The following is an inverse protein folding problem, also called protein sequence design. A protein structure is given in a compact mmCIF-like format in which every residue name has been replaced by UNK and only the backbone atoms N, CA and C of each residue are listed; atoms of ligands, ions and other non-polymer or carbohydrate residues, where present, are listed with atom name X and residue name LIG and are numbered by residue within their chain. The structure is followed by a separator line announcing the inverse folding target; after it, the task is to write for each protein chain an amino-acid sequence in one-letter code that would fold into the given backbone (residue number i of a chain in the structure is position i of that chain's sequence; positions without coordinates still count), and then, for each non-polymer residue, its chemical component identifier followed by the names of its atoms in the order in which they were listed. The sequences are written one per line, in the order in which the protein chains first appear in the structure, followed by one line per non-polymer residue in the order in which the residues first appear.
data_IF_464162119364
#
_entry.id   IF_464162119364
#
_cell.length_a   1.000
_cell.length_b   1.000
_cell.length_c   1.000
_cell.angle_alpha   90.00
_cell.angle_beta   90.00
_cell.angle_gamma   90.00
#
_symmetry.space_group_name_H-M   'P 1'
#
loop_
_entity.id
_entity.type
_entity.pdbx_description
1 polymer ?
#
# COMPACT_ATOMS: atom_id res chain seq x y z
N UNK A 1 25.05 8.86 -20.81
CA UNK A 1 23.61 8.30 -21.52
C UNK A 1 22.96 6.77 -20.69
N UNK A 2 22.66 6.31 -20.19
CA UNK A 2 22.42 5.50 -19.47
C UNK A 2 22.30 4.17 -20.06
N UNK A 3 23.22 2.96 -20.05
CA UNK A 3 23.74 1.80 -21.32
C UNK A 3 22.72 1.02 -21.43
N UNK A 4 21.39 1.06 -21.09
CA UNK A 4 19.79 0.46 -21.56
C UNK A 4 19.17 1.17 -22.84
N UNK A 5 20.26 2.75 -23.39
CA UNK A 5 19.57 2.88 -24.96
C UNK A 5 20.87 2.57 -25.71
N UNK A 6 22.36 2.25 -25.50
CA UNK A 6 23.00 1.29 -26.49
C UNK A 6 22.72 0.19 -26.84
N UNK A 7 23.10 0.35 -28.31
CA UNK A 7 23.05 -1.69 -29.12
C UNK A 7 24.39 -1.84 -28.33
N UNK A 8 24.03 -2.65 -27.25
CA UNK A 8 25.25 -3.34 -26.31
C UNK A 8 24.97 -4.35 -26.81
N UNK A 9 26.06 -5.51 -27.25
CA UNK A 9 25.91 -6.47 -27.24
C UNK A 9 25.31 -7.74 -25.79
N UNK A 10 25.70 -7.02 -24.64
CA UNK A 10 25.00 -7.61 -23.22
C UNK A 10 23.37 -7.53 -23.53
N UNK A 11 22.90 -6.82 -24.73
CA UNK A 11 21.53 -6.95 -24.98
C UNK A 11 21.12 -8.64 -25.19
N UNK A 12 21.85 -8.82 -26.23
CA UNK A 12 21.83 -10.30 -26.56
C UNK A 12 22.08 -11.36 -25.06
N UNK A 13 23.29 -11.00 -24.60
CA UNK A 13 23.24 -11.84 -23.43
C UNK A 13 22.15 -12.07 -22.77
N UNK A 14 21.19 -10.86 -22.24
CA UNK A 14 20.59 -10.87 -21.42
C UNK A 14 19.08 -11.34 -21.84
N UNK A 15 19.10 -11.49 -23.29
CA UNK A 15 17.30 -11.72 -23.91
C UNK A 15 17.17 -12.93 -23.13
N UNK A 16 18.13 -14.14 -22.84
CA UNK A 16 17.45 -15.47 -22.62
C UNK A 16 17.18 -15.39 -20.89
N UNK A 17 17.70 -14.74 -20.28
CA UNK A 17 16.92 -14.06 -18.94
C UNK A 17 15.80 -13.44 -19.48
N UNK A 18 15.27 -12.36 -20.23
CA UNK A 18 14.16 -11.40 -20.25
C UNK A 18 12.92 -12.87 -20.72
N UNK A 19 13.23 -13.63 -21.52
CA UNK A 19 12.62 -14.27 -21.81
C UNK A 19 12.01 -15.24 -20.67
N UNK A 20 12.75 -15.61 -19.89
CA UNK A 20 12.62 -16.75 -18.87
C UNK A 20 11.67 -16.23 -17.94
N UNK A 21 11.94 -14.75 -17.58
CA UNK A 21 11.44 -13.42 -16.76
C UNK A 21 9.84 -13.39 -17.59
N UNK A 22 9.71 -13.27 -18.70
CA UNK A 22 8.60 -13.02 -19.71
C UNK A 22 7.32 -14.57 -19.31
N UNK A 23 8.06 -15.73 -19.64
CA UNK A 23 7.82 -16.56 -18.92
C UNK A 23 7.07 -17.54 -17.87
N UNK A 24 7.86 -16.51 -17.23
CA UNK A 24 7.66 -17.08 -15.25
C UNK A 24 6.40 -16.07 -15.35
N UNK A 25 6.48 -14.93 -15.50
CA UNK A 25 5.22 -14.01 -15.56
C UNK A 25 3.90 -14.12 -16.36
N UNK A 26 3.64 -15.26 -17.36
CA UNK A 26 2.77 -15.61 -17.89
C UNK A 26 1.98 -16.92 -17.13
N UNK A 27 3.08 -17.51 -16.70
CA UNK A 27 2.74 -18.61 -15.88
C UNK A 27 2.12 -18.42 -14.50
N UNK A 28 2.57 -17.30 -13.90
CA UNK A 28 2.13 -16.31 -12.73
C UNK A 28 0.57 -16.16 -13.11
N UNK A 29 0.42 -15.09 -14.19
CA UNK A 29 -0.62 -14.73 -14.73
C UNK A 29 -1.84 -15.47 -14.86
N UNK A 30 -1.34 -16.59 -15.58
CA UNK A 30 -2.39 -18.27 -15.54
C UNK A 30 -2.93 -18.68 -14.59
N UNK A 31 -1.93 -18.83 -13.26
CA UNK A 31 -2.04 -19.49 -11.92
C UNK A 31 -2.96 -18.56 -11.23
N UNK A 32 -3.03 -17.39 -11.36
CA UNK A 32 -4.07 -16.42 -10.92
C UNK A 32 -5.20 -16.16 -11.74
N UNK A 33 -5.35 -16.46 -13.39
CA UNK A 33 -6.82 -16.53 -13.89
C UNK A 33 -7.57 -17.99 -14.21
N UNK A 34 -6.78 -18.86 -13.23
CA UNK A 34 -7.38 -20.07 -13.53
C UNK A 34 -8.15 -20.32 -12.18
N UNK A 35 -7.64 -19.48 -11.33
CA UNK A 35 -7.82 -19.56 -9.53
C UNK A 35 -7.07 -20.67 -8.62
N UNK A 36 -6.28 -21.02 -9.21
CA UNK A 36 -5.21 -22.07 -8.68
C UNK A 36 -4.47 -20.85 -7.88
N UNK A 37 -4.18 -19.78 -7.47
CA UNK A 37 -3.55 -18.96 -6.81
C UNK A 37 -4.89 -18.31 -6.25
N UNK A 38 -5.02 -18.29 -5.02
CA UNK A 38 -5.87 -17.30 -4.27
C UNK A 38 -5.75 -15.67 -4.33
N UNK A 39 -6.60 -15.05 -4.58
CA UNK A 39 -6.81 -13.55 -4.51
C UNK A 39 -7.74 -13.21 -3.70
N UNK A 40 -7.25 -12.62 -2.34
CA UNK A 40 -8.24 -11.46 -1.86
C UNK A 40 -8.84 -10.19 -2.47
N UNK A 41 -10.06 -10.48 -2.33
CA UNK A 41 -11.23 -9.45 -2.95
C UNK A 41 -11.50 -8.08 -1.52
N UNK A 42 -11.03 -7.07 -1.33
CA UNK A 42 -10.92 -5.88 -0.56
C UNK A 42 -12.79 -5.57 -0.38
N UNK A 43 -13.62 -5.43 0.95
CA UNK A 43 -14.62 -5.91 0.41
C UNK A 43 -14.90 -4.01 0.39
N UNK A 44 -13.97 -3.19 0.75
CA UNK A 44 -14.37 -1.80 -0.02
C UNK A 44 -13.12 -1.21 -1.29
N UNK A 45 -13.56 -0.14 -1.98
CA UNK A 45 -12.95 0.08 -2.67
C UNK A 45 -11.25 0.49 -2.36
N UNK A 46 -10.42 -0.02 -3.29
CA UNK A 46 -8.87 0.07 -3.02
C UNK A 46 -8.00 0.92 -4.38
N UNK A 47 -7.46 2.13 -3.97
CA UNK A 47 -6.81 2.59 -4.55
C UNK A 47 -5.50 2.59 -4.58
N UNK A 48 -4.75 2.10 -5.61
CA UNK A 48 -3.07 2.00 -5.78
C UNK A 48 -2.42 2.41 -5.97
N UNK A 49 -1.48 3.69 -5.37
CA UNK A 49 -0.48 4.77 -5.75
C UNK A 49 0.93 3.65 -6.11
N UNK A 50 0.86 3.69 -6.77
CA UNK A 50 2.77 3.35 -7.63
C UNK A 50 3.31 3.39 -8.07
N UNK A 51 4.57 3.66 -8.34
CA UNK A 51 5.56 3.69 -9.26
C UNK A 51 5.99 2.96 -10.71
N UNK A 52 5.50 3.41 -12.00
CA UNK A 52 6.21 2.88 -13.33
C UNK A 52 7.67 2.86 -13.20
N UNK A 53 8.55 3.49 -12.87
CA UNK A 53 10.39 4.11 -12.26
C UNK A 53 10.85 3.82 -10.84
N UNK A 54 12.16 3.62 -10.63
CA UNK A 54 12.80 3.48 -9.89
C UNK A 54 13.27 4.85 -9.01
N UNK A 55 12.93 5.64 -8.32
CA UNK A 55 13.37 6.40 -7.36
C UNK A 55 12.09 6.80 -6.66
N UNK A 56 12.07 8.32 -6.00
CA UNK A 56 11.31 8.81 -5.28
C UNK A 56 10.51 9.84 -6.27
N UNK A 57 10.13 9.51 -6.65
CA UNK A 57 8.75 10.06 -7.85
C UNK A 57 7.81 10.86 -7.07
N UNK A 58 7.65 10.99 -5.49
CA UNK A 58 6.66 11.99 -5.17
C UNK A 58 5.19 11.47 -5.03
N UNK A 59 5.12 10.35 -4.53
CA UNK A 59 4.14 9.05 -3.72
C UNK A 59 3.65 10.08 -3.29
N UNK A 60 4.45 9.92 -1.56
CA UNK A 60 4.20 10.65 -0.64
C UNK A 60 2.95 11.70 -0.30
N UNK A 61 3.46 12.68 -1.39
CA UNK A 61 2.32 14.58 -1.86
C UNK A 61 1.50 13.76 -2.54
N UNK A 62 1.35 12.71 -3.48
CA UNK A 62 0.10 12.58 -4.11
C UNK A 62 -0.68 11.63 -3.37
N UNK A 63 -0.33 10.77 -2.19
CA UNK A 63 -1.32 10.08 -1.41
C UNK A 63 -1.91 10.61 -0.39
N UNK A 64 -0.98 12.02 0.18
CA UNK A 64 -1.32 13.08 0.90
C UNK A 64 -2.48 13.52 0.38
N UNK A 65 -2.43 14.08 -0.61
CA UNK A 65 -3.45 14.86 -1.35
C UNK A 65 -4.71 14.00 -1.88
N UNK A 66 -4.55 12.78 -2.21
CA UNK A 66 -5.43 11.52 -3.18
C UNK A 66 -6.35 11.71 -1.46
N UNK A 67 -6.23 11.66 -0.07
CA UNK A 67 -6.25 10.86 1.06
C UNK A 67 -6.96 12.48 1.65
N UNK A 68 -6.53 13.71 1.70
CA UNK A 68 -7.16 14.95 1.87
C UNK A 68 -8.38 15.32 0.84
N UNK A 69 -8.60 14.96 -0.10
CA UNK A 69 -9.24 15.49 -1.04
C UNK A 69 -10.34 14.46 -1.17
N UNK A 70 -10.71 12.83 -0.98
CA UNK A 70 -11.73 12.20 -0.33
C UNK A 70 -12.26 12.14 0.84
N UNK A 71 -11.08 12.90 1.94
CA UNK A 71 -12.25 13.51 3.00
C UNK A 71 -12.70 14.23 2.93
N UNK A 72 -12.60 15.80 2.27
CA UNK A 72 -13.26 16.75 2.04
C UNK A 72 -14.80 16.02 1.49
N UNK A 73 -14.71 15.01 0.52
CA UNK A 73 -16.03 14.41 0.22
C UNK A 73 -17.00 13.60 0.96
N UNK A 74 -16.27 13.40 2.27
CA UNK A 74 -17.09 12.80 3.13
C UNK A 74 -16.76 11.37 3.32
N UNK A 75 -15.77 10.72 2.68
CA UNK A 75 -15.36 9.81 2.55
C UNK A 75 -14.26 9.38 3.95
N UNK A 76 -14.50 8.05 4.39
CA UNK A 76 -13.68 7.68 5.25
C UNK A 76 -13.11 6.74 4.49
N UNK A 77 -11.37 7.16 4.74
CA UNK A 77 -9.95 6.75 3.93
C UNK A 77 -9.00 6.08 5.30
N UNK A 78 -8.84 4.68 4.97
CA UNK A 78 -7.51 4.97 5.46
C UNK A 78 -6.61 4.26 4.96
N UNK A 79 -4.92 4.59 4.51
CA UNK A 79 -3.52 4.12 4.25
C UNK A 79 -3.23 2.54 4.60
N UNK A 80 -2.57 1.91 3.91
CA UNK A 80 -1.74 0.81 3.99
C UNK A 80 -0.43 0.98 3.09
N UNK A 81 0.43 1.02 3.83
CA UNK A 81 1.67 0.78 3.28
C UNK A 81 2.35 -0.24 4.10
N UNK A 82 3.65 -0.76 3.34
CA UNK A 82 4.73 -2.04 3.41
C UNK A 82 5.33 -1.85 4.70
N UNK A 83 5.52 0.06 4.93
CA UNK A 83 6.31 -0.15 5.85
C UNK A 83 8.00 0.12 5.82
N UNK A 84 8.23 0.48 4.72
CA UNK A 84 9.92 0.85 4.25
C UNK A 84 10.39 0.92 5.13
N UNK A 85 11.63 0.34 5.64
CA UNK A 85 12.30 1.65 6.95
C UNK A 85 11.79 1.61 7.93
N UNK A 86 10.89 1.02 8.12
CA UNK A 86 10.31 0.94 9.19
C UNK A 86 11.20 -0.65 10.61
N UNK A 87 11.45 -0.04 11.54
CA UNK A 87 12.32 -1.56 12.68
C UNK A 87 11.26 -1.79 13.38
N UNK A 88 10.15 -1.99 13.21
CA UNK A 88 9.28 -2.55 14.49
C UNK A 88 9.66 -3.91 14.68
N UNK A 89 9.25 -4.36 15.61
CA UNK A 89 9.25 -6.36 16.06
C UNK A 89 7.99 -6.68 15.64
N UNK A 90 6.68 -5.90 15.57
CA UNK A 90 5.50 -6.63 15.56
C UNK A 90 4.63 -5.60 14.57
N UNK A 91 3.82 -6.81 13.31
CA UNK A 91 2.93 -6.43 12.38
C UNK A 91 1.72 -7.15 12.12
N UNK A 92 0.80 -6.70 11.60
CA UNK A 92 0.76 -5.26 11.23
C UNK A 92 0.90 -4.62 12.37
N UNK A 93 0.99 -3.10 12.21
CA UNK A 93 1.26 -1.97 13.54
C UNK A 93 0.14 -0.98 12.60
N UNK A 94 -0.45 -0.36 13.76
CA UNK A 94 -0.89 0.60 13.23
C UNK A 94 -0.38 2.08 13.64
N UNK A 95 -0.49 2.80 12.89
CA UNK A 95 0.15 3.99 13.13
C UNK A 95 -0.10 5.52 13.28
N UNK A 96 0.09 6.10 13.93
CA UNK A 96 -0.23 7.28 14.83
C UNK A 96 0.71 8.63 14.47
N UNK A 97 0.16 9.67 15.56
CA UNK A 97 0.89 10.61 14.68
C UNK A 97 2.24 10.81 15.66
N UNK A 98 1.98 10.14 16.79
CA UNK A 98 3.05 10.03 17.82
C UNK A 98 3.82 8.83 17.66
N UNK A 99 3.65 7.58 16.34
CA UNK A 99 4.71 6.96 16.21
C UNK A 99 6.08 7.26 15.58
N UNK A 100 6.77 6.47 16.42
CA UNK A 100 8.41 7.18 16.36
C UNK A 100 8.64 6.35 15.06
N UNK A 101 9.03 7.46 14.27
CA UNK A 101 9.14 7.10 12.53
C UNK A 101 10.61 5.72 12.62
N UNK A 102 11.35 5.39 13.45
CA UNK A 102 12.09 4.34 13.56
C UNK A 102 11.14 3.04 13.63
N UNK A 103 9.78 3.14 13.95
CA UNK A 103 9.11 1.65 14.42
C UNK A 103 7.82 1.80 12.99
N UNK A 104 7.28 2.78 12.97
CA UNK A 104 6.44 3.28 11.64
C UNK A 104 6.81 3.50 9.99
N UNK A 105 8.13 3.79 9.99
CA UNK A 105 8.97 4.41 9.05
C UNK A 105 8.46 6.07 8.95
N UNK A 106 9.07 6.38 8.23
CA UNK A 106 9.49 7.86 7.58
C UNK A 106 8.11 8.47 7.31
N UNK A 107 7.77 7.40 5.98
CA UNK A 107 6.67 8.01 4.83
C UNK A 107 5.22 7.69 5.85
N UNK A 108 5.11 6.57 5.92
CA UNK A 108 3.54 6.43 6.89
C UNK A 108 3.35 7.29 7.80
N UNK A 109 4.34 7.40 8.94
CA UNK A 109 4.51 8.82 9.98
C UNK A 109 4.20 9.97 9.36
N UNK A 110 4.57 10.38 8.08
CA UNK A 110 3.92 11.65 7.43
C UNK A 110 3.04 11.76 7.09
N UNK A 111 2.14 10.35 6.93
CA UNK A 111 1.20 10.38 6.07
C UNK A 111 -0.05 10.88 7.09
N UNK A 112 0.18 9.86 8.31
CA UNK A 112 -0.35 9.87 9.53
C UNK A 112 -0.52 11.45 9.81
N UNK A 113 0.48 11.76 10.12
CA UNK A 113 0.27 13.14 11.08
C UNK A 113 0.14 14.11 9.84
N UNK A 114 -0.29 14.35 8.34
CA UNK A 114 -0.53 15.00 7.67
C UNK A 114 -2.20 15.20 7.39
N UNK A 115 -2.45 13.57 7.37
CA UNK A 115 -4.02 13.44 6.93
C UNK A 115 -4.72 13.22 7.92
N UNK A 116 -4.23 12.64 9.23
CA UNK A 116 -5.37 12.54 10.00
C UNK A 116 -5.95 10.91 10.34
N UNK A 117 -5.45 10.32 9.05
CA UNK A 117 -5.96 8.97 8.80
C UNK A 117 -5.38 7.84 9.42
N UNK A 118 -6.57 6.83 9.39
CA UNK A 118 -5.84 5.72 10.12
C UNK A 118 -4.71 4.91 8.80
N UNK A 119 -3.57 4.84 9.39
CA UNK A 119 -2.37 4.39 8.66
C UNK A 119 -2.14 2.82 9.13
N UNK A 120 -2.07 2.24 8.20
CA UNK A 120 -1.21 0.66 8.66
C UNK A 120 -0.15 0.25 7.83
N UNK A 121 0.82 -0.28 8.77
CA UNK A 121 1.82 -1.39 7.79
C UNK A 121 1.92 -2.43 8.28
N UNK A 122 2.13 -3.41 7.31
CA UNK A 122 2.22 -4.92 7.33
C UNK A 122 3.54 -4.86 5.93
N UNK A 123 3.84 -6.19 5.92
CA UNK A 123 4.45 -7.11 5.24
C UNK A 123 3.37 -7.16 4.27
N UNK A 124 2.89 -8.37 5.12
CA UNK A 124 1.59 -8.92 4.95
C UNK A 124 0.37 -7.95 4.53
N UNK A 125 -0.43 -7.04 3.39
CA UNK A 125 -0.94 -6.62 3.09
C UNK A 125 -2.43 -6.96 3.42
N UNK A 126 -2.68 -8.38 3.26
CA UNK A 126 -4.06 -8.75 4.00
C UNK A 126 -4.39 -8.68 5.59
N UNK A 127 -3.09 -8.77 6.36
CA UNK A 127 -3.23 -8.58 7.36
C UNK A 127 -3.49 -6.74 7.99
N UNK A 128 -2.55 -6.13 6.68
CA UNK A 128 -3.20 -4.55 7.23
C UNK A 128 -4.61 -4.01 6.82
N UNK A 129 -5.49 -4.58 6.14
CA UNK A 129 -6.47 -4.70 5.13
C UNK A 129 -7.28 -4.82 6.30
N UNK A 130 -7.29 -6.33 7.34
CA UNK A 130 -8.07 -6.91 8.24
C UNK A 130 -8.07 -5.68 9.51
N UNK A 131 -6.91 -5.45 9.67
CA UNK A 131 -6.76 -4.56 10.66
C UNK A 131 -6.84 -3.27 10.57
N UNK A 132 -7.42 -2.72 9.12
CA UNK A 132 -8.02 -1.38 9.07
C UNK A 132 -9.36 -1.07 9.26
N UNK A 133 -9.73 -2.48 8.80
CA UNK A 133 -11.46 -2.80 8.65
C UNK A 133 -12.08 -3.17 9.79
N UNK A 134 -11.32 -3.60 10.93
CA UNK A 134 -11.65 -3.83 12.33
C UNK A 134 -11.60 -3.09 12.82
N UNK A 135 -10.50 -1.64 13.57
CA UNK A 135 -10.74 -0.35 13.52
C UNK A 135 -11.83 0.61 13.07
N UNK A 136 -12.18 0.47 11.81
CA UNK A 136 -13.36 1.33 10.90
C UNK A 136 -14.95 0.87 11.68
N UNK A 137 -14.80 -0.58 12.07
CA UNK A 137 -16.13 -1.73 12.30
C UNK A 137 -16.62 -0.62 13.86
N UNK A 138 -15.34 -0.98 14.56
CA UNK A 138 -14.99 -0.39 15.96
C UNK A 138 -15.91 0.89 15.99
N UNK A 139 -15.33 1.88 15.38
CA UNK A 139 -15.67 3.41 15.51
C UNK A 139 -17.26 3.54 14.58
N UNK A 140 -17.48 2.76 14.43
CA UNK A 140 -18.97 2.38 13.58
C UNK A 140 -20.00 2.37 15.21
N UNK A 141 -19.45 1.43 15.76
CA UNK A 141 -20.39 0.96 16.82
C UNK A 141 -20.23 2.31 18.00
N UNK A 142 -19.59 3.03 18.31
CA UNK A 142 -19.28 4.17 19.41
C UNK A 142 -19.82 5.39 18.33
N UNK A 143 -20.08 5.32 17.49
CA UNK A 143 -21.25 6.46 16.73
C UNK A 143 -22.37 6.20 16.98
N UNK A 144 -22.26 5.19 16.81
CA UNK A 144 -24.25 4.66 16.36
C UNK A 144 -24.78 4.69 18.07
N UNK A 145 -24.06 4.61 18.88
CA UNK A 145 -24.36 4.48 20.62
C UNK A 145 -24.87 5.75 21.21
N UNK A 146 -24.11 7.13 20.32
CA UNK A 146 -24.10 8.07 20.69
C UNK A 146 -25.64 8.95 19.69
N UNK A 147 -26.00 8.84 18.98
CA UNK A 147 -27.28 9.00 18.05
C UNK A 147 -28.21 8.16 18.45
N UNK A 148 -28.32 7.55 19.19
CA UNK A 148 -29.29 6.59 19.75
C UNK A 148 -30.46 7.78 21.17
N UNK A 149 -29.70 8.68 21.82
CA UNK A 149 -29.99 9.25 22.74
C UNK A 149 -30.72 10.50 22.83
N UNK A 150 -31.63 10.49 21.85
CA UNK A 150 -32.64 11.73 21.82
C UNK A 150 -33.58 11.37 21.73
#
# INVERSE_FOLDING_TARGET
MPFWYSNSKLIWLLSPFSLLFWLISQIRRALFSLGLKSSYRAPKPVIIVGNLSVGGNGKTPVVVWLVEELKKRGLRVGVISRGYGSKSKTYPLFVTENTRPIEGGDEPVLIAKRTNAPVVISPNRLQAIELLLGQAAVSYTHLRAHETGA
#
